data_IF_200371589858
#
_entry.id   IF_200371589858
#
_cell.length_a   1.000
_cell.length_b   1.000
_cell.length_c   1.000
_cell.angle_alpha   90.00
_cell.angle_beta   90.00
_cell.angle_gamma   90.00
#
_symmetry.space_group_name_H-M   'P 1'
#
loop_
_entity.id
_entity.type
_entity.pdbx_description
1 polymer ?
#
# COMPACT_ATOMS: atom_id res chain seq x y z
N UNK A 1 25.24 -14.32 -10.61
CA UNK A 1 24.04 -13.87 -9.06
C UNK A 1 23.45 -12.61 -9.22
N UNK A 2 22.36 -12.37 -9.33
CA UNK A 2 22.09 -10.54 -9.78
C UNK A 2 22.14 -10.92 -8.12
N UNK A 3 22.23 -9.24 -7.75
CA UNK A 3 22.52 -8.38 -5.90
C UNK A 3 21.31 -7.19 -6.88
N UNK A 4 20.22 -7.46 -5.84
CA UNK A 4 19.00 -6.25 -5.64
C UNK A 4 19.77 -5.72 -4.42
N UNK A 5 19.12 -3.78 -5.02
CA UNK A 5 19.93 -2.75 -3.54
C UNK A 5 18.56 -2.42 -3.43
N UNK A 6 18.79 -3.03 -1.60
CA UNK A 6 16.86 -2.52 -1.21
C UNK A 6 17.19 -1.37 -0.22
N UNK A 7 16.41 0.02 -0.13
CA UNK A 7 16.66 0.64 0.64
C UNK A 7 15.54 0.24 1.85
N UNK A 8 15.73 0.38 3.13
CA UNK A 8 14.95 0.04 4.03
C UNK A 8 14.75 1.01 5.20
N UNK A 9 13.93 1.80 5.16
CA UNK A 9 13.17 2.68 6.09
C UNK A 9 12.38 2.30 6.80
N UNK A 10 12.62 1.68 8.12
CA UNK A 10 11.61 1.35 9.00
C UNK A 10 10.35 2.36 9.84
N UNK A 11 11.03 3.61 9.98
CA UNK A 11 10.31 4.90 9.72
C UNK A 11 9.97 4.73 11.58
N UNK A 12 8.51 5.21 11.52
CA UNK A 12 7.83 5.33 13.11
C UNK A 12 7.05 4.05 13.71
N UNK A 13 7.25 3.70 15.10
CA UNK A 13 6.14 2.86 15.64
C UNK A 13 6.82 1.19 15.43
N UNK A 14 5.75 0.68 15.09
CA UNK A 14 6.02 -0.92 14.84
C UNK A 14 6.75 -1.02 13.56
N UNK A 15 6.94 -0.41 12.57
CA UNK A 15 7.82 0.04 11.50
C UNK A 15 9.13 -0.89 11.82
N UNK A 16 9.72 -0.17 12.80
CA UNK A 16 11.08 -1.12 13.48
C UNK A 16 11.05 -2.23 13.60
N UNK A 17 10.04 -3.39 13.70
CA UNK A 17 9.81 -4.43 14.05
C UNK A 17 9.81 -5.46 13.14
N UNK A 18 8.67 -4.62 11.87
CA UNK A 18 8.40 -5.24 10.85
C UNK A 18 9.29 -5.02 9.68
N UNK A 19 9.63 -4.24 9.28
CA UNK A 19 10.88 -4.11 8.20
C UNK A 19 12.12 -5.09 8.37
N UNK A 20 12.86 -5.26 9.91
CA UNK A 20 13.63 -6.52 9.76
C UNK A 20 13.68 -7.70 9.80
N UNK A 21 11.95 -7.82 10.23
CA UNK A 21 11.41 -9.08 9.49
C UNK A 21 11.38 -9.01 8.52
N UNK A 22 10.81 -8.54 7.66
CA UNK A 22 10.78 -8.40 5.81
C UNK A 22 12.26 -8.85 5.34
N UNK A 23 13.47 -8.06 6.20
CA UNK A 23 14.47 -8.55 5.69
C UNK A 23 14.70 -10.18 5.97
N UNK A 24 14.53 -10.38 7.13
CA UNK A 24 14.93 -11.75 7.30
C UNK A 24 14.67 -12.79 6.69
N UNK A 25 13.20 -12.52 5.73
CA UNK A 25 11.91 -13.33 5.19
C UNK A 25 12.79 -13.43 3.82
N UNK A 26 12.93 -12.07 3.46
CA UNK A 26 14.35 -12.39 2.12
C UNK A 26 15.37 -13.11 2.00
N UNK A 27 16.08 -12.76 2.98
CA UNK A 27 17.13 -13.32 3.28
C UNK A 27 17.24 -14.82 3.25
N UNK A 28 16.11 -15.34 3.80
CA UNK A 28 16.02 -16.86 4.43
C UNK A 28 15.56 -17.36 2.68
N UNK A 29 14.47 -16.85 1.94
CA UNK A 29 13.74 -17.09 0.66
C UNK A 29 15.27 -16.92 -0.38
N UNK A 30 15.90 -15.80 -0.27
CA UNK A 30 17.36 -16.11 -1.34
C UNK A 30 18.06 -16.97 -0.71
N UNK A 31 18.54 -17.22 0.44
CA UNK A 31 19.27 -18.71 1.19
C UNK A 31 18.77 -20.29 0.40
N UNK A 32 17.00 -19.66 -0.13
CA UNK A 32 16.83 -21.12 0.09
C UNK A 32 16.91 -21.66 -1.45
N UNK A 33 17.62 -21.25 -2.48
CA UNK A 33 17.80 -21.45 -4.03
C UNK A 33 17.54 -20.77 -4.70
N UNK A 34 17.19 -18.95 -4.38
CA UNK A 34 17.41 -18.38 -5.44
C UNK A 34 18.43 -17.82 -6.19
N UNK A 35 18.57 -17.36 -7.35
CA UNK A 35 19.41 -16.89 -8.15
C UNK A 35 19.82 -15.43 -8.06
N UNK A 36 20.04 -14.87 -6.87
CA UNK A 36 19.69 -13.62 -6.35
C UNK A 36 20.11 -13.54 -5.02
N UNK A 37 20.40 -12.67 -4.47
CA UNK A 37 20.76 -11.88 -3.45
C UNK A 37 20.29 -10.27 -3.19
N UNK A 38 19.87 -10.22 -1.73
CA UNK A 38 19.58 -8.97 -1.78
C UNK A 38 20.81 -8.38 -0.51
N UNK A 39 21.05 -6.71 -0.99
CA UNK A 39 22.09 -6.04 -0.60
C UNK A 39 21.41 -4.65 0.30
N UNK A 40 21.13 -4.83 1.78
CA UNK A 40 20.01 -3.54 2.41
C UNK A 40 20.80 -2.62 2.88
N UNK A 41 20.40 -1.35 2.49
CA UNK A 41 21.09 -0.05 3.43
C UNK A 41 19.68 0.39 3.94
N UNK A 42 20.17 0.52 5.39
CA UNK A 42 18.86 0.75 5.98
C UNK A 42 19.17 2.64 6.18
N UNK A 43 18.13 3.46 6.67
CA UNK A 43 17.62 4.95 6.54
C UNK A 43 16.85 4.82 8.15
N UNK A 44 17.69 5.28 8.65
CA UNK A 44 17.05 5.89 10.42
C UNK A 44 16.06 7.39 10.22
N UNK A 45 14.92 7.22 9.33
CA UNK A 45 14.16 8.72 8.68
C UNK A 45 13.24 8.24 9.93
N UNK A 46 12.19 9.37 9.76
CA UNK A 46 11.31 9.54 10.86
C UNK A 46 11.16 10.28 11.91
N UNK A 47 10.02 9.43 13.13
CA UNK A 47 10.32 10.83 14.37
C UNK A 47 11.39 10.97 14.98
N UNK A 48 12.25 10.09 14.97
CA UNK A 48 13.63 10.21 16.11
C UNK A 48 14.29 11.29 15.20
N UNK A 49 14.66 10.87 13.37
CA UNK A 49 15.24 11.95 12.97
C UNK A 49 14.34 13.06 12.86
N UNK A 50 13.30 13.53 13.06
CA UNK A 50 12.23 14.53 13.64
C UNK A 50 13.18 15.54 14.71
N UNK A 51 12.94 14.38 16.08
CA UNK A 51 13.44 15.03 16.99
C UNK A 51 14.90 15.71 17.11
N UNK A 52 15.52 14.97 16.28
CA UNK A 52 17.46 15.35 16.44
C UNK A 52 17.43 16.36 15.14
N UNK A 53 16.70 16.86 14.17
CA UNK A 53 17.01 17.68 13.41
C UNK A 53 15.78 18.67 13.01
N UNK A 54 14.56 18.21 13.08
CA UNK A 54 13.66 19.14 12.72
C UNK A 54 13.46 18.83 11.34
N UNK A 55 13.28 17.68 10.94
CA UNK A 55 12.75 17.06 9.80
C UNK A 55 12.49 15.90 9.38
N UNK A 56 11.79 15.16 8.59
CA UNK A 56 11.40 13.52 8.97
C UNK A 56 12.94 13.04 7.70
N UNK A 57 13.52 13.55 7.31
CA UNK A 57 14.30 12.84 6.47
C UNK A 57 15.42 14.07 6.38
N UNK A 58 16.54 13.75 5.58
CA UNK A 58 17.60 14.85 4.65
C UNK A 58 16.71 15.94 3.61
N UNK A 59 17.17 16.82 3.87
CA UNK A 59 16.79 17.45 2.24
C UNK A 59 17.17 16.71 1.05
N UNK A 60 18.97 16.33 1.14
CA UNK A 60 18.72 15.50 -0.20
C UNK A 60 18.93 14.15 0.53
N UNK A 61 17.56 13.33 0.53
CA UNK A 61 17.39 12.27 1.40
C UNK A 61 16.71 10.93 -0.06
N UNK A 62 16.00 12.05 -1.07
CA UNK A 62 15.81 10.89 -2.41
C UNK A 62 17.37 10.78 -3.07
N UNK A 63 18.49 11.59 -2.98
CA UNK A 63 19.76 10.93 -3.60
C UNK A 63 20.38 9.59 -3.66
N UNK A 64 20.50 9.30 -1.87
CA UNK A 64 21.14 7.63 -1.77
C UNK A 64 19.87 6.70 -2.17
N UNK A 65 18.30 7.43 -2.49
CA UNK A 65 17.33 6.50 -2.86
C UNK A 65 17.68 6.10 -4.52
N UNK A 66 17.83 6.83 -5.02
CA UNK A 66 17.78 6.79 -6.14
C UNK A 66 18.57 5.68 -7.18
N UNK A 67 19.74 5.02 -6.54
CA UNK A 67 20.45 3.88 -7.06
C UNK A 67 19.89 2.58 -6.76
N UNK A 68 18.77 2.88 -5.96
CA UNK A 68 18.29 1.29 -5.15
C UNK A 68 17.47 0.96 -6.13
N UNK A 69 16.92 -0.75 -5.90
CA UNK A 69 16.17 -1.31 -7.02
C UNK A 69 15.19 -1.35 -6.33
N UNK A 70 14.43 -1.34 -5.25
CA UNK A 70 13.62 -0.94 -4.67
C UNK A 70 13.85 -0.41 -2.84
N UNK A 71 12.36 0.20 -2.33
CA UNK A 71 12.70 0.34 -0.90
C UNK A 71 11.18 -0.04 -0.58
N UNK A 72 11.71 -0.49 0.90
CA UNK A 72 10.71 -1.11 1.63
C UNK A 72 10.77 -0.69 2.94
N UNK A 73 9.17 0.09 2.99
CA UNK A 73 9.28 0.95 4.10
C UNK A 73 8.64 0.27 5.01
N UNK A 74 8.16 0.93 6.21
CA UNK A 74 7.36 0.27 7.27
C UNK A 74 6.61 1.17 7.45
N UNK A 75 6.63 2.69 8.34
CA UNK A 75 5.27 2.91 8.57
C UNK A 75 5.94 4.40 9.24
N UNK A 76 5.17 6.08 8.89
CA UNK A 76 5.02 6.92 9.33
C UNK A 76 3.79 7.78 10.19
N UNK A 77 4.27 8.30 11.21
CA UNK A 77 3.41 8.31 12.13
C UNK A 77 3.74 8.54 13.10
N UNK A 78 4.15 9.60 14.12
CA UNK A 78 4.12 10.20 15.81
C UNK A 78 3.25 10.60 16.64
N UNK A 79 2.60 10.03 17.59
CA UNK A 79 1.73 10.56 18.25
C UNK A 79 2.24 12.25 19.23
N UNK A 80 3.90 12.42 18.83
CA UNK A 80 4.41 13.85 19.35
C UNK A 80 4.56 14.98 18.30
N UNK A 81 4.24 14.20 17.48
CA UNK A 81 4.23 15.16 15.82
C UNK A 81 3.11 15.31 15.53
N UNK A 82 2.70 16.49 14.48
CA UNK A 82 1.64 16.33 13.81
C UNK A 82 1.80 15.78 12.47
N UNK A 83 0.87 15.15 12.18
CA UNK A 83 0.40 13.89 11.24
C UNK A 83 0.67 14.67 9.86
N UNK A 84 0.54 16.12 9.38
CA UNK A 84 0.87 16.33 8.24
C UNK A 84 2.38 16.92 8.44
N UNK A 85 2.93 16.67 9.15
CA UNK A 85 4.59 16.60 9.05
C UNK A 85 5.48 15.36 8.99
N UNK A 86 4.53 14.15 9.60
CA UNK A 86 5.19 13.24 9.64
C UNK A 86 4.88 12.48 8.21
N UNK A 87 3.98 12.70 8.06
CA UNK A 87 3.04 12.23 6.38
C UNK A 87 4.14 12.74 5.37
N UNK A 88 4.06 14.10 5.16
CA UNK A 88 4.22 15.10 4.17
C UNK A 88 6.03 15.15 4.18
N UNK A 89 6.33 15.18 4.99
CA UNK A 89 7.86 14.97 5.67
C UNK A 89 8.73 13.87 4.81
N UNK A 90 7.97 12.65 5.20
CA UNK A 90 8.85 10.91 4.82
C UNK A 90 8.07 10.63 3.49
N UNK A 91 7.06 10.31 3.89
CA UNK A 91 6.42 9.08 2.65
C UNK A 91 6.08 9.99 1.39
N UNK A 92 5.02 11.04 1.76
CA UNK A 92 4.98 11.43 0.36
C UNK A 92 6.26 11.89 0.01
N UNK A 93 6.47 13.06 0.14
CA UNK A 93 7.94 13.37 -0.20
C UNK A 93 8.80 12.28 -1.24
N UNK A 94 9.03 11.19 -0.55
CA UNK A 94 9.53 9.88 -1.64
C UNK A 94 8.31 9.65 -2.65
N UNK A 95 7.21 9.25 -2.55
CA UNK A 95 6.13 8.86 -3.32
C UNK A 95 6.35 9.82 -4.51
N UNK A 96 6.03 11.20 -4.44
CA UNK A 96 5.96 12.41 -5.35
C UNK A 96 7.55 12.63 -5.98
N UNK A 97 8.32 12.37 -4.93
CA UNK A 97 9.62 12.83 -5.61
C UNK A 97 10.26 11.65 -6.48
N UNK A 98 9.70 10.86 -6.68
CA UNK A 98 9.80 9.66 -7.53
C UNK A 98 8.39 9.47 -8.14
N UNK A 99 7.81 10.15 -8.28
CA UNK A 99 6.61 9.91 -9.46
C UNK A 99 6.06 8.67 -8.79
N UNK A 100 6.19 8.18 -7.99
CA UNK A 100 5.36 6.76 -7.92
C UNK A 100 3.86 6.93 -7.65
N UNK A 101 3.25 7.35 -9.36
CA UNK A 101 1.72 7.47 -9.16
C UNK A 101 0.96 6.51 -9.24
N UNK A 102 1.10 5.22 -9.28
CA UNK A 102 0.10 4.03 -8.87
C UNK A 102 0.36 3.42 -7.59
N UNK A 103 -0.28 3.63 -7.04
CA UNK A 103 -0.37 3.06 -5.56
C UNK A 103 -1.28 1.55 -5.78
N UNK A 104 -1.23 0.80 -5.68
CA UNK A 104 -1.73 -0.79 -5.80
C UNK A 104 -1.84 -1.74 -4.14
N UNK A 105 -3.06 -1.85 -3.79
CA UNK A 105 -3.37 -2.25 -2.91
C UNK A 105 -4.37 -3.47 -3.00
N UNK A 106 -3.38 -4.80 -3.23
CA UNK A 106 -4.91 -5.68 -3.00
C UNK A 106 -5.20 -6.46 -1.53
N UNK A 107 -6.31 -6.92 -2.06
CA UNK A 107 -6.97 -7.56 -0.54
C UNK A 107 -7.62 -8.81 -1.04
N UNK A 108 -7.42 -9.82 0.25
CA UNK A 108 -8.08 -10.90 0.03
C UNK A 108 -8.23 -11.10 1.01
N UNK A 109 -9.50 -12.66 1.36
CA UNK A 109 -9.07 -13.51 2.41
C UNK A 109 -8.09 -14.19 2.50
N UNK A 110 -7.17 -14.25 3.22
CA UNK A 110 -6.08 -15.27 3.30
C UNK A 110 -6.08 -16.70 4.09
N UNK A 111 -5.80 -17.66 3.74
CA UNK A 111 -6.39 -18.74 4.58
C UNK A 111 -6.40 -19.10 5.99
N UNK A 112 -7.13 -19.53 6.75
CA UNK A 112 -7.41 -19.20 7.95
C UNK A 112 -7.71 -18.16 8.60
N UNK A 113 -8.19 -17.15 7.98
CA UNK A 113 -8.24 -15.85 8.42
C UNK A 113 -10.03 -15.72 8.14
N UNK A 114 -10.80 -15.33 9.36
CA UNK A 114 -11.90 -14.82 9.14
C UNK A 114 -12.19 -13.40 8.85
N UNK A 115 -12.88 -13.14 7.97
CA UNK A 115 -13.59 -11.80 7.81
C UNK A 115 -14.84 -11.47 8.68
N UNK A 116 -15.41 -10.61 8.65
CA UNK A 116 -16.44 -10.13 9.98
C UNK A 116 -17.64 -9.97 8.78
N UNK A 117 -17.72 -10.28 7.73
CA UNK A 117 -18.55 -10.47 6.68
C UNK A 117 -19.38 -12.11 6.89
N UNK A 118 -20.81 -12.11 7.51
CA UNK A 118 -21.17 -13.74 7.96
C UNK A 118 -21.53 -14.64 6.60
N UNK A 119 -21.54 -14.31 5.23
CA UNK A 119 -21.49 -14.86 3.88
C UNK A 119 -20.71 -14.51 2.94
N UNK A 120 -19.33 -14.07 3.43
CA UNK A 120 -17.64 -13.81 2.59
C UNK A 120 -17.04 -14.80 2.80
N UNK A 121 -16.77 -15.26 1.50
CA UNK A 121 -15.77 -16.28 1.32
C UNK A 121 -14.33 -16.17 0.48
N UNK A 122 -13.38 -16.46 0.96
CA UNK A 122 -12.01 -15.96 0.33
C UNK A 122 -12.56 -15.73 -1.36
N UNK A 123 -13.21 -17.21 -2.24
CA UNK A 123 -13.91 -16.43 -3.37
C UNK A 123 -14.45 -15.18 -3.59
N UNK A 124 -15.10 -13.99 -2.69
CA UNK A 124 -15.75 -13.63 -2.59
C UNK A 124 -15.52 -12.37 -2.64
N UNK A 125 -14.11 -12.55 -1.80
CA UNK A 125 -13.23 -11.11 -1.84
C UNK A 125 -11.74 -11.19 -2.18
N UNK A 126 -11.32 -11.08 -3.68
CA UNK A 126 -10.39 -10.67 -3.80
C UNK A 126 -10.57 -9.77 -5.07
N UNK A 127 -10.04 -8.59 -4.24
CA UNK A 127 -9.79 -6.94 -5.18
C UNK A 127 -8.67 -6.42 -5.26
N UNK A 128 -7.81 -5.88 -6.13
CA UNK A 128 -7.47 -4.93 -6.29
C UNK A 128 -7.75 -3.40 -6.32
N UNK A 129 -7.34 -2.24 -5.51
CA UNK A 129 -7.68 -1.07 -5.41
C UNK A 129 -6.40 -0.51 -6.05
N UNK A 130 -6.41 0.48 -7.47
CA UNK A 130 -5.91 1.30 -7.28
C UNK A 130 -5.75 2.71 -7.69
N UNK A 131 -4.59 3.16 -6.27
CA UNK A 131 -5.07 4.06 -6.14
C UNK A 131 -4.16 5.57 -7.02
N UNK A 132 -5.00 6.62 -7.40
CA UNK A 132 -4.26 7.66 -7.75
C UNK A 132 -3.14 8.47 -6.61
N UNK A 133 -1.88 8.43 -6.65
CA UNK A 133 -0.72 8.67 -5.60
C UNK A 133 -0.09 9.90 -5.71
N UNK A 134 -0.73 10.75 -6.38
CA UNK A 134 0.93 12.01 -7.05
C UNK A 134 -0.19 13.06 -6.69
N UNK A 135 -1.57 13.15 -6.95
CA UNK A 135 -2.47 14.41 -6.87
C UNK A 135 -3.48 14.43 -5.96
N UNK A 136 -4.44 15.20 -6.74
CA UNK A 136 -6.06 14.86 -5.95
C UNK A 136 -5.78 15.84 -4.96
N UNK A 137 -6.39 14.96 -3.73
CA UNK A 137 -6.49 15.62 -2.71
C UNK A 137 -5.32 15.88 -1.73
N UNK A 138 -4.48 15.23 -2.15
CA UNK A 138 -3.03 15.17 -1.69
C UNK A 138 -1.84 15.78 -2.78
N UNK A 139 -2.23 16.91 -2.92
CA UNK A 139 -2.09 17.40 -4.02
C UNK A 139 -0.92 18.38 -2.84
N UNK A 140 -1.27 18.88 -1.90
CA UNK A 140 -0.40 19.83 -1.32
C UNK A 140 -0.90 21.39 -1.51
N UNK A 141 -2.15 21.61 -2.36
CA UNK A 141 -2.28 23.11 -2.90
C UNK A 141 -3.31 23.64 -1.80
N UNK A 142 -2.99 24.85 -1.01
CA UNK A 142 -4.14 25.18 0.11
C UNK A 142 -3.08 26.69 0.63
N UNK A 143 -4.32 26.65 1.30
CA UNK A 143 -3.21 27.29 2.47
C UNK A 143 -4.14 28.07 3.45
N UNK A 144 -4.15 28.88 5.09
CA UNK A 144 -4.71 29.37 5.92
C UNK A 144 -4.54 31.31 5.87
N UNK A 145 -5.22 31.62 5.77
CA UNK A 145 -5.31 33.40 6.32
C UNK A 145 -6.14 33.65 7.80
N UNK A 146 -5.48 34.48 8.64
CA UNK A 146 -6.05 34.71 9.73
C UNK A 146 -5.71 34.20 11.01
N UNK A 147 -4.96 33.27 10.81
CA UNK A 147 -4.84 32.01 11.73
C UNK A 147 -4.69 32.83 13.47
N UNK A 148 -6.09 31.99 14.38
CA UNK A 148 -5.61 32.19 15.66
C UNK A 148 -6.75 33.31 15.66
N UNK A 149 -7.37 33.76 14.28
CA UNK A 149 -8.46 34.83 14.58
C UNK A 149 -9.82 34.32 14.56
N UNK A 150 -11.19 34.88 14.82
CA UNK A 150 -12.38 34.19 14.85
C UNK A 150 -12.01 34.14 13.24
N UNK A 151 -12.20 34.67 12.47
CA UNK A 151 -12.18 35.07 11.08
C UNK A 151 -11.17 33.84 10.20
N UNK A 152 -10.82 33.14 11.09
CA UNK A 152 -9.39 32.25 10.52
C UNK A 152 -10.02 31.39 9.33
N UNK A 153 -9.60 31.38 7.73
CA UNK A 153 -9.81 30.64 6.46
C UNK A 153 -8.73 29.44 6.20
N UNK A 154 -8.98 28.48 6.29
CA UNK A 154 -8.57 27.51 5.70
C UNK A 154 -9.02 26.92 4.47
N UNK A 155 -8.41 26.41 3.21
CA UNK A 155 -8.38 26.01 2.17
C UNK A 155 -7.43 24.90 1.77
N UNK A 156 -8.18 23.59 0.92
CA UNK A 156 -7.19 22.54 0.83
C UNK A 156 -8.16 22.51 -0.76
N UNK A 157 -6.84 22.63 -1.67
CA UNK A 157 -7.71 22.27 -3.29
C UNK A 157 -7.39 21.21 -3.75
N UNK A 158 -8.19 20.16 -4.09
CA UNK A 158 -8.13 18.89 -4.85
C UNK A 158 -7.76 19.21 -6.40
N UNK A 159 -6.72 19.16 -6.73
CA UNK A 159 -5.59 19.32 -8.19
C UNK A 159 -6.15 17.54 -9.13
N UNK A 160 -6.44 17.68 -10.19
CA UNK A 160 -6.57 16.67 -10.81
C UNK A 160 -6.36 17.18 -12.69
N UNK A 161 -5.36 16.61 -13.04
CA UNK A 161 -4.15 16.72 -14.01
C UNK A 161 -5.35 16.13 -15.22
N UNK A 162 -5.31 16.54 -16.53
CA UNK A 162 -5.69 15.17 -17.72
C UNK A 162 -4.70 14.41 -17.42
N UNK A 163 -2.92 14.65 -18.05
CA UNK A 163 -2.28 13.72 -17.85
C UNK A 163 -2.34 12.51 -16.73
N UNK A 164 -2.25 13.43 -15.29
CA UNK A 164 -2.59 12.44 -14.08
C UNK A 164 -3.37 11.41 -14.26
N UNK A 165 -4.98 12.05 -14.75
CA UNK A 165 -6.21 11.16 -14.66
C UNK A 165 -5.92 10.01 -15.73
N UNK A 166 -5.44 10.12 -16.94
CA UNK A 166 -5.40 9.42 -18.15
C UNK A 166 -3.93 8.44 -17.46
N UNK A 167 -2.96 8.63 -17.03
CA UNK A 167 -2.41 7.76 -16.73
C UNK A 167 -2.43 6.76 -15.84
N UNK A 168 -2.86 7.06 -14.71
CA UNK A 168 -3.69 6.06 -13.70
C UNK A 168 -4.93 5.10 -14.22
N UNK A 169 -5.62 6.50 -14.78
CA UNK A 169 -6.92 5.31 -16.03
C UNK A 169 -6.38 3.60 -16.55
N UNK A 170 -4.97 4.24 -17.46
CA UNK A 170 -4.66 3.30 -18.01
C UNK A 170 -3.78 1.72 -17.17
N UNK A 171 -2.94 2.91 -16.57
CA UNK A 171 -2.45 1.20 -15.53
C UNK A 171 -3.79 0.63 -15.01
N UNK A 172 -4.66 1.06 -14.47
CA UNK A 172 -5.95 0.32 -13.48
C UNK A 172 -6.31 -0.23 -15.10
N UNK A 173 -7.36 0.00 -15.92
CA UNK A 173 -7.44 -0.63 -17.44
C UNK A 173 -6.48 -2.00 -17.32
N UNK A 174 -5.22 -1.61 -17.55
CA UNK A 174 -4.08 -2.66 -18.10
C UNK A 174 -4.05 -3.91 -16.94
N UNK A 175 -4.00 -3.56 -15.89
CA UNK A 175 -4.23 -3.94 -14.53
C UNK A 175 -5.69 -4.79 -14.28
N UNK A 176 -6.43 -4.45 -14.43
CA UNK A 176 -7.85 -5.18 -14.92
C UNK A 176 -7.77 -6.15 -16.06
N UNK A 177 -7.40 -6.02 -17.35
CA UNK A 177 -7.16 -6.42 -18.31
C UNK A 177 -6.37 -7.81 -17.92
N UNK A 178 -5.34 -7.87 -17.05
CA UNK A 178 -4.41 -8.55 -16.66
C UNK A 178 -5.30 -9.91 -15.94
N UNK A 179 -5.94 -9.68 -14.99
CA UNK A 179 -7.07 -10.16 -14.17
C UNK A 179 -7.99 -11.32 -15.06
N UNK A 180 -8.21 -12.39 -14.62
CA UNK A 180 -9.01 -13.44 -15.16
C UNK A 180 -10.52 -12.98 -15.41
N UNK A 181 -10.84 -11.94 -14.36
CA UNK A 181 -12.41 -11.80 -14.16
C UNK A 181 -12.18 -10.18 -15.27
N UNK A 182 -11.62 -9.59 -15.46
CA UNK A 182 -10.87 -8.26 -16.90
C UNK A 182 -12.71 -7.39 -16.29
N UNK A 183 -12.86 -6.91 -14.93
CA UNK A 183 -13.33 -6.20 -14.53
C UNK A 183 -13.13 -4.84 -13.72
N UNK A 184 -13.29 -3.56 -13.60
CA UNK A 184 -13.04 -2.42 -13.33
C UNK A 184 -14.09 -1.81 -12.86
N UNK A 185 -13.93 -1.18 -11.62
CA UNK A 185 -14.92 -0.03 -10.83
C UNK A 185 -14.07 0.85 -10.90
N UNK A 186 -14.65 1.91 -11.59
CA UNK A 186 -13.95 3.52 -11.53
C UNK A 186 -15.22 4.00 -10.03
N UNK A 187 -14.06 4.28 -9.29
CA UNK A 187 -14.99 5.00 -8.59
C UNK A 187 -15.22 6.68 -8.47
N UNK A 188 -16.13 6.91 -8.29
CA UNK A 188 -16.09 8.80 -7.95
C UNK A 188 -16.90 9.48 -7.42
N UNK A 189 -16.97 10.96 -7.97
CA UNK A 189 -17.66 11.79 -6.75
C UNK A 189 -18.38 12.99 -7.48
N UNK A 190 -18.49 12.92 -8.74
CA UNK A 190 -18.87 14.04 -9.85
C UNK A 190 -20.26 14.20 -9.78
N UNK A 191 -20.85 13.79 -9.33
CA UNK A 191 -22.48 13.97 -8.42
C UNK A 191 -22.22 15.39 -7.03
N UNK A 192 -20.84 15.60 -6.67
CA UNK A 192 -20.48 16.46 -5.55
C UNK A 192 -19.58 17.53 -6.41
N UNK A 193 -18.04 17.16 -6.81
CA UNK A 193 -17.17 17.15 -7.47
C UNK A 193 -17.32 18.04 -9.07
N UNK A 194 -18.02 18.83 -9.41
CA UNK A 194 -18.46 18.14 -11.00
C UNK A 194 -17.13 19.02 -11.31
N UNK A 195 -16.49 19.57 -11.53
CA UNK A 195 -15.09 19.39 -12.68
C UNK A 195 -14.21 18.64 -12.68
N UNK A 196 -13.80 18.37 -11.81
CA UNK A 196 -12.35 17.46 -11.94
C UNK A 196 -12.54 15.90 -11.63
N UNK A 197 -14.04 15.72 -10.91
CA UNK A 197 -14.50 14.15 -10.98
C UNK A 197 -15.74 14.05 -12.43
N UNK A 198 -15.80 14.90 -12.89
CA UNK A 198 -16.83 14.76 -14.12
C UNK A 198 -15.40 14.62 -15.62
N UNK A 199 -14.01 15.54 -15.22
CA UNK A 199 -13.11 14.89 -16.16
C UNK A 199 -12.63 13.66 -16.15
N UNK A 200 -12.52 13.24 -14.63
CA UNK A 200 -12.29 12.01 -14.65
C UNK A 200 -13.26 11.01 -15.25
N UNK A 201 -14.89 11.18 -14.64
CA UNK A 201 -15.31 10.06 -15.09
C UNK A 201 -15.25 10.44 -17.13
N UNK A 202 -15.32 11.32 -17.77
CA UNK A 202 -14.77 11.27 -19.04
C UNK A 202 -13.71 10.61 -19.24
N UNK A 203 -12.29 10.69 -18.69
CA UNK A 203 -11.24 10.01 -18.94
C UNK A 203 -11.41 8.46 -18.96
N UNK A 204 -12.50 8.24 -17.83
CA UNK A 204 -12.60 6.63 -17.78
C UNK A 204 -13.33 6.15 -19.42
N UNK A 205 -14.43 6.69 -19.29
CA UNK A 205 -14.79 6.44 -20.69
C UNK A 205 -14.09 6.15 -22.17
N UNK A 206 -13.02 7.42 -22.41
CA UNK A 206 -12.37 7.91 -23.16
C UNK A 206 -11.62 6.35 -23.12
N UNK A 207 -10.67 6.51 -21.95
CA UNK A 207 -9.51 5.37 -22.04
C UNK A 207 -10.17 3.87 -22.06
N UNK A 208 -11.44 3.41 -21.91
CA UNK A 208 -12.35 2.22 -21.95
C UNK A 208 -12.21 1.77 -23.40
N UNK A 209 -11.74 2.53 -24.04
CA UNK A 209 -12.06 2.06 -25.65
C UNK A 209 -11.01 1.48 -25.89
N UNK A 210 -9.84 1.26 -25.08
CA UNK A 210 -8.30 1.38 -25.57
C UNK A 210 -8.58 0.23 -24.91
N UNK A 211 -9.07 -0.53 -24.30
CA UNK A 211 -9.59 -1.93 -23.60
C UNK A 211 -10.81 -2.74 -23.93
N UNK A 212 -11.10 -2.74 -25.08
CA UNK A 212 -12.50 -3.49 -25.03
C UNK A 212 -12.78 -4.65 -24.76
N UNK A 213 -12.34 -5.64 -24.28
CA UNK A 213 -12.30 -6.72 -23.25
C UNK A 213 -12.27 -6.40 -21.76
N UNK A 214 -12.04 -5.36 -21.37
CA UNK A 214 -12.31 -5.00 -20.06
C UNK A 214 -14.02 -4.34 -19.68
N UNK A 215 -14.65 -5.34 -19.10
CA UNK A 215 -15.70 -4.47 -18.35
C UNK A 215 -15.58 -3.76 -17.33
N UNK A 216 -16.68 -2.88 -17.24
CA UNK A 216 -16.17 -1.70 -16.03
C UNK A 216 -17.14 -0.72 -16.20
N UNK A 217 -17.50 -0.48 -14.88
CA UNK A 217 -19.01 0.40 -14.56
C UNK A 217 -18.07 1.52 -13.71
N UNK A 218 -18.84 2.61 -13.49
CA UNK A 218 -18.68 3.56 -12.96
C UNK A 218 -19.63 3.86 -11.25
N UNK A 219 -19.57 4.24 -10.28
CA UNK A 219 -20.09 4.17 -8.90
C UNK A 219 -19.25 5.17 -7.99
N UNK A 220 -20.56 5.63 -7.30
CA UNK A 220 -20.39 7.08 -6.80
C UNK A 220 -19.35 6.40 -5.11
N UNK A 221 -18.76 6.94 -4.52
CA UNK A 221 -17.50 6.39 -3.79
C UNK A 221 -18.56 5.88 -2.20
N UNK A 222 -19.74 6.57 -1.92
CA UNK A 222 -20.42 6.32 -0.87
C UNK A 222 -21.22 4.87 -1.09
N UNK A 223 -22.00 4.81 -2.42
CA UNK A 223 -22.03 3.43 -3.13
C UNK A 223 -21.54 2.39 -2.97
N UNK A 224 -20.26 2.71 -3.64
CA UNK A 224 -19.17 2.08 -3.57
C UNK A 224 -18.65 0.89 -2.01
N UNK A 225 -18.30 2.21 -0.74
CA UNK A 225 -18.73 1.38 0.26
C UNK A 225 -19.78 0.53 0.46
N UNK A 226 -21.06 0.78 0.30
CA UNK A 226 -22.05 -0.35 0.67
C UNK A 226 -21.52 -1.55 -0.45
N UNK A 227 -21.35 -0.88 -1.54
CA UNK A 227 -21.35 -2.40 -2.35
C UNK A 227 -20.26 -3.61 -1.92
N UNK A 228 -19.37 -2.69 -1.25
CA UNK A 228 -18.18 -3.88 -0.53
C UNK A 228 -18.66 -5.11 0.47
N UNK A 229 -19.56 -4.34 1.36
CA UNK A 229 -20.20 -4.94 2.63
C UNK A 229 -20.95 -5.51 2.21
N UNK A 230 -22.47 -5.78 0.81
CA UNK A 230 -23.31 -6.01 0.49
C UNK A 230 -23.17 -6.90 -0.59
N UNK A 231 -22.49 -6.78 -1.27
CA UNK A 231 -21.79 -7.75 -2.36
C UNK A 231 -20.50 -7.80 -3.32
N UNK A 232 -19.94 -8.27 -1.88
CA UNK A 232 -18.34 -8.49 -2.04
C UNK A 232 -17.69 -8.69 -3.56
N UNK A 233 -18.54 -9.86 -3.87
CA UNK A 233 -17.96 -10.95 -5.09
C UNK A 233 -18.34 -10.31 -6.39
N UNK A 234 -18.48 -9.18 -6.20
CA UNK A 234 -18.84 -7.95 -7.49
C UNK A 234 -18.16 -6.95 -7.74
N UNK A 235 -16.93 -6.86 -6.96
CA UNK A 235 -15.59 -6.16 -7.54
C UNK A 235 -14.83 -7.12 -7.55
N UNK A 236 -13.26 -6.33 -8.53
CA UNK A 236 -12.55 -7.29 -9.09
C UNK A 236 -11.29 -6.59 -8.55
N UNK A 237 -11.28 -5.07 -9.84
CA UNK A 237 -10.24 -4.08 -9.73
C UNK A 237 -11.09 -3.09 -9.57
N UNK A 238 -10.70 -1.83 -8.81
CA UNK A 238 -10.94 -0.64 -8.28
C UNK A 238 -10.24 0.62 -8.48
N UNK A 239 -10.63 1.70 -9.41
CA UNK A 239 -9.91 2.93 -9.42
C UNK A 239 -10.07 4.39 -8.96
N UNK A 240 -9.41 4.51 -7.93
CA UNK A 240 -9.72 6.11 -7.81
C UNK A 240 -9.26 6.59 -7.27
N UNK A 241 -9.52 8.10 -6.42
CA UNK A 241 -8.75 9.47 -6.33
C UNK A 241 -7.82 8.66 -4.95
N UNK A 242 -7.01 9.83 -4.80
CA UNK A 242 -6.09 9.75 -3.59
C UNK A 242 -6.72 9.53 -2.62
N UNK A 243 -7.58 10.43 -2.26
CA UNK A 243 -8.25 10.10 -0.73
C UNK A 243 -9.58 8.77 -0.91
N UNK A 244 -9.74 8.93 -1.70
CA UNK A 244 -10.97 8.04 -2.16
C UNK A 244 -10.82 6.61 -2.17
N UNK A 245 -9.78 5.89 -2.72
CA UNK A 245 -8.89 5.22 -2.47
C UNK A 245 -8.08 4.58 -1.07
N UNK A 246 -7.71 5.46 -0.25
CA UNK A 246 -7.41 5.68 1.05
C UNK A 246 -8.04 4.77 1.87
N UNK A 247 -9.57 5.59 1.79
CA UNK A 247 -10.77 5.41 2.74
C UNK A 247 -11.17 3.76 2.23
N UNK A 248 -11.37 3.68 1.04
CA UNK A 248 -11.83 2.10 0.65
C UNK A 248 -10.76 1.09 0.94
N UNK A 249 -9.42 0.94 0.71
CA UNK A 249 -8.55 0.30 0.91
C UNK A 249 -7.92 -0.23 2.76
N UNK A 250 -8.67 0.72 3.35
CA UNK A 250 -8.54 0.46 4.92
C UNK A 250 -10.05 -0.68 5.00
N UNK A 251 -11.04 0.01 4.81
CA UNK A 251 -12.06 -0.68 4.57
C UNK A 251 -12.33 -2.37 4.21
N UNK A 252 -11.68 -2.37 3.01
CA UNK A 252 -10.79 -3.75 2.29
C UNK A 252 -10.34 -4.20 3.43
N UNK A 253 -9.43 -4.02 3.97
CA UNK A 253 -8.19 -4.34 4.59
C UNK A 253 -9.32 -5.11 6.26
N UNK A 254 -10.00 -4.38 6.40
CA UNK A 254 -10.98 -4.53 7.69
C UNK A 254 -12.04 -5.82 7.28
N UNK A 255 -12.43 -5.70 5.83
CA UNK A 255 -12.74 -6.60 5.65
C UNK A 255 -12.55 -8.06 5.42
N UNK A 256 -11.46 -8.19 4.91
CA UNK A 256 -10.57 -9.03 4.59
C UNK A 256 -9.83 -9.61 5.90
N UNK A 257 -10.02 -9.31 7.22
CA UNK A 257 -9.88 -9.48 8.57
C UNK A 257 -9.32 -8.63 9.35
N UNK A 258 -7.80 -7.98 8.85
CA UNK A 258 -7.39 -6.86 9.68
C UNK A 258 -6.21 -6.23 8.51
N UNK A 259 -6.01 -5.19 9.35
CA UNK A 259 -4.91 -3.80 8.23
C UNK A 259 -3.75 -4.99 8.59
N UNK A 260 -3.22 -5.90 9.99
CA UNK A 260 -1.99 -6.21 9.72
C UNK A 260 -1.68 -6.90 8.47
N UNK A 261 -2.41 -7.55 7.88
CA UNK A 261 -2.24 -8.23 6.82
C UNK A 261 -2.09 -7.55 5.13
N UNK A 262 -2.30 -6.25 5.26
CA UNK A 262 -2.61 -5.80 3.85
C UNK A 262 -1.38 -5.02 3.85
N UNK A 263 -1.24 -5.16 2.30
CA UNK A 263 -0.11 -4.95 1.54
C UNK A 263 -0.32 -3.57 0.56
N UNK A 264 1.14 -2.60 0.90
CA UNK A 264 0.98 -1.56 -0.55
C UNK A 264 2.09 -1.64 -1.25
N UNK A 265 1.97 -1.56 -2.34
CA UNK A 265 3.07 -1.04 -3.62
C UNK A 265 2.64 0.56 -4.32
N UNK A 266 3.33 1.13 -3.75
CA UNK A 266 3.89 2.69 -4.30
C UNK A 266 4.77 2.53 -5.81
N UNK A 267 4.00 2.57 -7.00
CA UNK A 267 4.89 2.41 -8.02
C UNK A 267 5.42 3.32 -8.93
N UNK A 268 6.06 3.56 -9.60
CA UNK A 268 6.20 4.49 -10.81
C UNK A 268 6.72 3.26 -11.95
N UNK A 269 5.18 2.82 -12.47
CA UNK A 269 5.20 2.08 -13.90
C UNK A 269 6.00 2.35 -15.15
N UNK A 270 6.83 3.26 -15.03
CA UNK A 270 7.95 3.82 -16.27
C UNK A 270 8.86 3.30 -15.54
N UNK A 271 9.51 3.14 -14.32
CA UNK A 271 10.70 2.40 -13.85
C UNK A 271 11.77 2.98 -14.15
N UNK A 272 11.27 4.65 -13.73
CA UNK A 272 12.43 5.50 -13.69
C UNK A 272 13.05 5.83 -12.54
N UNK A 273 12.56 5.48 -11.58
CA UNK A 273 12.93 5.58 -10.10
C UNK A 273 12.44 4.11 -9.14
N UNK A 274 13.30 3.86 -8.39
CA UNK A 274 12.56 2.85 -7.40
C UNK A 274 11.42 3.00 -6.62
N UNK A 275 10.47 1.82 -6.64
CA UNK A 275 9.09 1.59 -6.29
C UNK A 275 9.32 1.66 -4.83
N UNK A 276 8.38 2.18 -4.14
CA UNK A 276 8.45 1.32 -2.49
C UNK A 276 6.72 0.59 -1.89
N UNK A 277 7.37 -0.20 -1.34
CA UNK A 277 6.63 -1.33 -0.97
C UNK A 277 6.76 -1.04 0.64
N UNK A 278 5.50 -1.32 1.17
CA UNK A 278 4.57 -1.06 2.51
C UNK A 278 3.92 -1.53 3.11
N UNK A 279 3.80 -1.79 4.51
CA UNK A 279 2.24 -2.48 4.77
C UNK A 279 1.24 -1.57 4.75
N UNK A 280 0.05 -1.56 4.55
CA UNK A 280 -1.09 0.01 4.60
C UNK A 280 -1.34 0.25 6.30
N UNK A 281 -0.73 -0.60 7.74
CA UNK A 281 -1.04 0.04 8.69
C UNK A 281 -0.39 0.72 9.09
N UNK A 282 -0.43 1.51 10.08
CA UNK A 282 0.12 2.96 10.68
C UNK A 282 1.37 2.34 11.80
N UNK A 283 1.96 3.21 12.83
CA UNK A 283 2.70 3.06 13.34
C UNK A 283 2.30 2.38 14.64
N UNK A 284 1.26 2.41 14.69
CA UNK A 284 0.56 1.70 16.54
C UNK A 284 1.56 1.42 17.22
N UNK A 285 1.62 3.18 17.89
CA UNK A 285 2.94 3.33 19.11
C UNK A 285 2.15 2.58 20.10
N UNK A 286 0.98 2.15 20.46
CA UNK A 286 0.76 1.31 22.08
C UNK A 286 0.95 -0.51 21.88
N UNK A 287 1.33 -0.89 20.78
CA UNK A 287 2.28 -1.99 20.58
C UNK A 287 3.84 -1.38 20.39
N UNK A 288 4.46 -0.56 20.10
CA UNK A 288 5.37 -0.70 19.37
C UNK A 288 7.03 -1.24 20.64
N UNK A 289 7.88 -1.74 20.32
CA UNK A 289 8.90 -2.54 20.90
C UNK A 289 8.39 -3.31 21.54
N UNK A 290 7.06 -4.73 21.69
CA UNK A 290 6.65 -5.32 22.57
C UNK A 290 6.84 -6.88 22.04
N UNK A 291 6.99 -6.37 20.52
CA UNK A 291 7.09 -7.65 19.43
C UNK A 291 5.38 -8.73 18.98
N UNK A 292 4.32 -7.60 19.19
CA UNK A 292 3.01 -8.22 18.96
C UNK A 292 2.57 -7.48 17.43
N UNK A 293 3.57 -7.30 16.95
CA UNK A 293 3.19 -6.55 15.33
C UNK A 293 3.13 -7.35 14.52
N UNK A 294 2.14 -7.53 13.79
CA UNK A 294 1.51 -8.45 12.72
C UNK A 294 2.52 -8.47 11.12
N UNK A 295 3.63 -9.28 11.24
CA UNK A 295 4.32 -8.83 10.12
C UNK A 295 4.19 -9.38 8.62
N UNK A 296 2.74 -9.94 8.40
CA UNK A 296 2.34 -10.51 7.38
C UNK A 296 1.94 -9.37 6.06
N UNK A 297 1.75 -8.10 6.56
CA UNK A 297 1.71 -6.97 5.68
C UNK A 297 2.40 -6.27 4.84
N UNK A 298 4.09 -6.77 5.90
CA UNK A 298 5.38 -6.30 5.14
C UNK A 298 5.63 -7.15 4.36
N UNK A 299 5.48 -8.90 4.73
CA UNK A 299 6.06 -9.78 4.11
C UNK A 299 4.99 -9.66 2.46
N UNK A 300 3.73 -9.39 2.46
CA UNK A 300 2.73 -9.54 1.45
C UNK A 300 3.21 -8.70 0.58
N UNK A 301 4.04 -6.82 1.17
CA UNK A 301 4.82 -5.81 0.38
C UNK A 301 6.05 -6.39 -0.14
N UNK A 302 6.59 -7.45 0.36
CA UNK A 302 8.33 -8.39 -0.04
C UNK A 302 7.33 -8.88 -1.59
N UNK A 303 6.36 -9.89 -1.02
CA UNK A 303 5.97 -10.38 -2.58
C UNK A 303 5.89 -9.68 -3.61
N UNK A 304 4.80 -8.23 -3.44
CA UNK A 304 5.09 -7.64 -4.38
C UNK A 304 5.90 -6.80 -5.00
N UNK A 305 7.06 -6.44 -4.09
CA UNK A 305 8.68 -6.43 -4.58
C UNK A 305 8.99 -6.87 -5.41
N UNK A 306 8.72 -8.41 -5.29
CA UNK A 306 9.81 -9.48 -5.97
C UNK A 306 9.41 -9.19 -7.22
N UNK A 307 7.79 -9.47 -7.57
CA UNK A 307 7.10 -9.38 -8.78
C UNK A 307 7.25 -8.51 -9.46
N UNK A 308 7.38 -6.94 -8.60
CA UNK A 308 7.67 -5.89 -9.54
C UNK A 308 9.29 -5.87 -9.97
N UNK A 309 10.13 -6.31 -9.34
CA UNK A 309 12.02 -7.00 -9.78
C UNK A 309 11.66 -8.09 -10.57
N UNK A 310 10.40 -8.60 -11.32
CA UNK A 310 10.50 -9.91 -12.28
C UNK A 310 10.89 -10.91 -11.57
N UNK A 311 10.85 -10.81 -10.41
CA UNK A 311 11.00 -12.40 -9.45
C UNK A 311 10.23 -13.84 -9.19
N UNK A 312 9.01 -13.56 -10.19
CA UNK A 312 7.60 -14.08 -10.01
C UNK A 312 7.54 -15.47 -9.37
N UNK A 313 8.41 -16.42 -9.57
CA UNK A 313 8.19 -17.34 -8.74
C UNK A 313 9.23 -17.43 -7.56
N UNK A 314 9.80 -16.68 -6.94
CA UNK A 314 10.15 -16.19 -5.77
C UNK A 314 9.29 -15.57 -5.01
N UNK A 315 8.55 -14.77 -5.91
CA UNK A 315 6.87 -14.11 -5.00
C UNK A 315 6.28 -15.40 -4.83
N UNK A 316 5.67 -15.86 -5.63
CA UNK A 316 4.88 -16.96 -5.40
C UNK A 316 5.36 -18.44 -4.23
N UNK A 317 6.44 -18.40 -4.17
CA UNK A 317 7.05 -18.92 -3.50
C UNK A 317 6.83 -18.42 -1.90
N UNK A 318 7.19 -17.04 -1.73
CA UNK A 318 6.94 -16.27 -0.99
C UNK A 318 5.50 -16.51 -0.45
N UNK A 319 4.38 -16.35 -1.36
CA UNK A 319 2.93 -16.19 -0.70
C UNK A 319 2.71 -17.69 -0.37
N UNK A 320 3.46 -18.38 -1.19
CA UNK A 320 2.38 -19.75 -0.37
C UNK A 320 2.69 -19.91 0.99
N UNK A 321 4.35 -19.56 1.28
CA UNK A 321 4.57 -19.55 2.64
C UNK A 321 3.61 -18.86 4.09
N UNK A 322 3.76 -17.91 3.48
CA UNK A 322 2.30 -16.83 4.13
C UNK A 322 1.27 -17.34 4.03
N UNK A 323 0.66 -18.00 3.28
CA UNK A 323 -0.70 -18.57 3.14
C UNK A 323 -0.55 -19.60 4.34
N UNK A 324 0.89 -20.80 4.07
CA UNK A 324 0.36 -21.74 5.24
C UNK A 324 0.68 -21.14 6.79
N UNK A 325 1.18 -19.98 6.70
CA UNK A 325 1.10 -19.47 8.01
C UNK A 325 0.25 -19.24 8.82
N UNK A 326 -1.02 -18.41 8.00
CA UNK A 326 -2.08 -17.78 8.21
C UNK A 326 -3.29 -18.90 8.39
N UNK A 327 -2.79 -20.31 7.72
CA UNK A 327 -3.88 -21.04 7.88
C UNK A 327 -3.75 -21.74 9.12
N UNK A 328 -2.35 -21.99 9.82
CA UNK A 328 -2.15 -21.87 11.25
C UNK A 328 -2.86 -20.79 12.26
N UNK A 329 -3.92 -21.39 12.58
CA UNK A 329 -4.70 -20.19 13.86
C UNK A 329 -3.54 -20.35 15.12
N UNK A 330 -2.74 -20.81 15.33
CA UNK A 330 -1.69 -21.29 16.86
C UNK A 330 -0.70 -19.83 16.24
N UNK A 331 -0.31 -19.53 15.11
CA UNK A 331 0.35 -18.22 14.65
C UNK A 331 -0.14 -16.89 14.60
N UNK A 332 -1.87 -17.33 14.56
CA UNK A 332 -1.89 -15.73 14.52
C UNK A 332 -1.89 -14.94 15.68
N UNK A 333 -1.18 -13.46 15.13
CA UNK A 333 -1.14 -12.50 16.13
C UNK A 333 -2.33 -11.66 16.89
N UNK A 334 -2.66 -10.75 17.77
CA UNK A 334 -2.92 -9.77 18.77
C UNK A 334 -4.73 -9.52 17.91
N UNK A 335 -4.28 -9.27 16.42
CA UNK A 335 -5.10 -8.36 15.73
C UNK A 335 -5.98 -9.42 14.64
N UNK A 336 -5.65 -10.75 14.87
CA UNK A 336 -6.09 -11.72 14.30
C UNK A 336 -6.71 -13.16 15.47
N UNK A 337 -6.68 -12.48 16.83
CA UNK A 337 -7.28 -13.01 17.92
C UNK A 337 -6.61 -13.91 18.18
N UNK A 338 -5.39 -13.99 18.28
CA UNK A 338 -4.30 -14.79 18.48
C UNK A 338 -3.55 -14.52 19.35
N UNK A 339 -2.18 -14.97 19.95
CA UNK A 339 -1.07 -14.84 20.79
C UNK A 339 0.12 -14.70 20.17
N UNK A 340 0.77 -15.12 18.94
CA UNK A 340 1.78 -15.38 18.26
C UNK A 340 2.28 -13.73 18.09
N UNK A 341 3.63 -13.74 18.59
CA UNK A 341 4.77 -12.56 18.58
C UNK A 341 4.97 -12.72 17.01
N UNK A 342 5.60 -11.15 16.78
CA UNK A 342 6.27 -11.32 15.57
C UNK A 342 7.19 -11.86 14.93
N UNK A 343 8.28 -12.45 15.77
CA UNK A 343 8.99 -12.93 15.86
C UNK A 343 9.09 -14.67 15.23
N UNK A 344 7.81 -15.05 16.30
CA UNK A 344 6.94 -16.20 15.79
C UNK A 344 6.91 -16.21 14.50
N UNK A 345 5.41 -15.64 14.25
CA UNK A 345 5.35 -15.45 12.76
C UNK A 345 6.58 -15.40 11.59
N UNK A 346 7.77 -14.45 11.94
CA UNK A 346 8.90 -14.76 10.93
C UNK A 346 9.82 -15.85 10.79
N UNK A 347 9.70 -16.22 12.06
CA UNK A 347 10.13 -17.92 12.09
C UNK A 347 9.82 -19.03 11.33
N UNK A 348 8.44 -18.85 11.06
CA UNK A 348 7.10 -19.86 11.11
C UNK A 348 7.44 -19.86 9.18
N UNK A 349 7.55 -18.63 8.61
CA UNK A 349 7.45 -18.34 7.52
C UNK A 349 8.95 -18.31 6.67
N UNK A 350 10.01 -18.54 7.61
CA UNK A 350 11.06 -18.94 7.17
C UNK A 350 11.52 -20.24 6.53
N UNK A 351 10.80 -20.99 7.73
CA UNK A 351 10.77 -22.26 8.16
C UNK A 351 10.59 -23.24 6.38
N UNK A 352 8.83 -22.31 6.40
CA UNK A 352 8.19 -22.76 5.35
C UNK A 352 8.99 -22.65 3.98
N UNK A 353 10.07 -21.81 4.00
CA UNK A 353 10.41 -21.39 3.07
C UNK A 353 11.95 -22.10 2.42
N UNK A 354 12.10 -22.75 3.84
CA UNK A 354 13.44 -23.84 3.53
C UNK A 354 12.87 -25.67 3.37
N UNK A 355 11.33 -25.51 3.34
CA UNK A 355 10.75 -27.34 3.31
C UNK A 355 10.69 -26.89 1.51
#
# INVERSE_FOLDING_TARGET
MKTYRIACIPGDGIGKEVVPAGQEVLQALAAAGANFRFEFTSFDWGGDYYRAHGKMMPDDGLEPLRDKDAILFGSAGDPHIPDHITLWGLRLKICQGFDQYANVRPTRILPGIDGPLKRCTAADLDWIIVRENSEGEYAGVGGRAHQGHPNEVATDVSVMTRSGVERIMRFAFKLAQSRPRKLLTVVTKSNAQRHAMVMWDEIALQISREFPDVKWDKELVDACTARMVNRPASLDTLVATNLHADILSDLAAALAGSLGIAPTGNIDPERRYPSMFEPIHGSAFDIMGKGLANPIGTFWSCVMMLEHLGESEAAARLMRAIESVTADKSLHTGDLGGSATTVQVTEAVCRRLKS
#
